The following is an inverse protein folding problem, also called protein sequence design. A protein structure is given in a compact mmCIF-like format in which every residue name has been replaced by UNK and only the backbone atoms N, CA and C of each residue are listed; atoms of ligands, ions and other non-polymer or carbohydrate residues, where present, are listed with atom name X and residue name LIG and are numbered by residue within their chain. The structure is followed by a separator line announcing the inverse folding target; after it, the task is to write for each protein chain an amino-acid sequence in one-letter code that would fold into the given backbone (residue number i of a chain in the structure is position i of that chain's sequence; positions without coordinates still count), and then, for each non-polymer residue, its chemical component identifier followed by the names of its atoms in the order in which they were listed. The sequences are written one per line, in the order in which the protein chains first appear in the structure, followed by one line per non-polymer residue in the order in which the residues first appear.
data_IF_915898365534
#
_entry.id   IF_915898365534
#
_cell.length_a   1.000
_cell.length_b   1.000
_cell.length_c   1.000
_cell.angle_alpha   90.00
_cell.angle_beta   90.00
_cell.angle_gamma   90.00
#
_symmetry.space_group_name_H-M   'P 1'
#
loop_
_entity.id
_entity.type
_entity.pdbx_description
1 polymer ?
#
# COMPACT_ATOMS: atom_id res chain seq x y z
N UNK A 1 12.68 -6.68 -11.95
CA UNK A 1 11.97 -7.55 -11.06
C UNK A 1 11.18 -8.35 -12.32
N UNK A 2 11.98 -9.74 -11.90
CA UNK A 2 11.70 -10.46 -12.93
C UNK A 2 11.04 -12.07 -12.08
N UNK A 3 10.32 -11.68 -10.66
CA UNK A 3 10.18 -12.74 -10.13
C UNK A 3 8.51 -12.79 -10.25
N UNK A 4 7.75 -12.82 -11.40
CA UNK A 4 6.61 -13.52 -11.15
C UNK A 4 5.19 -12.59 -10.49
N UNK A 5 5.57 -11.80 -10.18
CA UNK A 5 4.81 -11.04 -8.68
C UNK A 5 3.91 -10.19 -9.70
N UNK A 6 4.14 -9.84 -10.60
CA UNK A 6 3.18 -8.98 -11.47
C UNK A 6 3.29 -9.37 -12.92
N UNK A 7 2.08 -9.78 -14.12
CA UNK A 7 1.67 -10.03 -15.52
C UNK A 7 2.29 -8.42 -16.00
N UNK A 8 2.70 -8.75 -17.16
CA UNK A 8 3.56 -7.73 -18.11
C UNK A 8 2.14 -6.67 -18.51
N UNK A 9 1.19 -7.02 -18.52
CA UNK A 9 -0.56 -6.56 -18.65
C UNK A 9 -0.55 -5.09 -17.21
N UNK A 10 -0.82 -5.92 -16.35
CA UNK A 10 -0.59 -5.33 -14.96
C UNK A 10 0.03 -4.21 -15.06
N UNK A 11 1.59 -4.40 -15.55
CA UNK A 11 2.94 -3.10 -15.26
C UNK A 11 2.71 -2.35 -15.96
N UNK A 12 2.23 -2.58 -17.25
CA UNK A 12 1.78 -1.57 -18.42
C UNK A 12 0.34 -0.45 -17.49
N UNK A 13 -1.12 -1.21 -17.19
CA UNK A 13 -1.30 -0.23 -16.93
C UNK A 13 -0.78 0.53 -15.86
N UNK A 14 -0.21 0.08 -14.54
CA UNK A 14 0.81 0.73 -13.39
C UNK A 14 1.28 2.28 -14.40
N UNK A 15 2.51 2.06 -15.03
CA UNK A 15 3.46 2.78 -15.99
C UNK A 15 2.63 4.07 -16.75
N UNK A 16 1.26 3.74 -17.24
CA UNK A 16 0.53 4.46 -17.45
C UNK A 16 -0.25 5.55 -16.63
N UNK A 17 -0.45 5.08 -15.50
CA UNK A 17 -1.07 5.41 -14.58
C UNK A 17 0.09 6.55 -13.18
N UNK A 18 0.92 5.66 -13.72
CA UNK A 18 2.44 6.49 -13.22
C UNK A 18 2.94 7.74 -13.55
N UNK A 19 2.83 8.31 -15.13
CA UNK A 19 3.07 9.04 -15.89
C UNK A 19 2.12 10.27 -15.08
N UNK A 20 0.78 9.80 -15.04
CA UNK A 20 -0.04 10.89 -14.65
C UNK A 20 -0.08 11.13 -12.77
N UNK A 21 0.52 10.35 -11.76
CA UNK A 21 1.17 10.39 -10.82
C UNK A 21 2.17 10.69 -10.09
N UNK A 22 2.19 12.26 -9.16
CA UNK A 22 3.80 12.31 -8.50
C UNK A 22 3.57 11.14 -7.11
N UNK A 23 2.29 10.57 -6.75
CA UNK A 23 2.63 9.53 -5.37
C UNK A 23 3.12 8.02 -6.27
N UNK A 24 3.52 7.35 -5.06
CA UNK A 24 3.74 6.31 -5.59
C UNK A 24 2.14 5.62 -4.88
N UNK A 25 2.52 4.14 -6.04
CA UNK A 25 1.25 3.37 -6.38
C UNK A 25 1.35 2.20 -5.77
N UNK A 26 1.54 1.98 -4.70
CA UNK A 26 1.61 0.86 -4.05
C UNK A 26 -0.02 0.61 -3.54
N UNK A 27 -0.94 1.36 -3.75
CA UNK A 27 -2.55 1.75 -3.73
C UNK A 27 -3.05 0.71 -4.75
N UNK A 28 -2.57 0.85 -6.07
CA UNK A 28 -3.18 0.80 -7.23
C UNK A 28 -3.77 -1.21 -7.00
N UNK A 29 -2.92 -1.79 -6.19
CA UNK A 29 -3.08 -3.55 -6.45
C UNK A 29 -4.54 -3.87 -5.47
N UNK A 30 -4.76 -2.85 -4.59
CA UNK A 30 -5.25 -3.14 -2.99
C UNK A 30 -6.66 -2.84 -4.37
N UNK A 31 -6.66 -2.10 -4.64
CA UNK A 31 -8.11 -1.49 -5.78
C UNK A 31 -8.12 -2.72 -6.67
N UNK A 32 -7.05 -3.22 -7.01
CA UNK A 32 -7.70 -4.34 -7.61
C UNK A 32 -8.10 -5.82 -7.13
N UNK A 33 -8.07 -5.85 -6.17
CA UNK A 33 -7.90 -6.66 -5.31
C UNK A 33 -9.53 -6.49 -4.77
N UNK A 34 -10.12 -5.54 -4.55
CA UNK A 34 -11.61 -4.66 -4.19
C UNK A 34 -12.14 -5.41 -5.29
N UNK A 35 -11.80 -4.78 -6.63
CA UNK A 35 -12.55 -5.01 -7.52
C UNK A 35 -12.84 -6.53 -8.28
N UNK A 36 -11.90 -7.17 -7.92
CA UNK A 36 -11.84 -8.66 -8.28
C UNK A 36 -12.58 -9.64 -7.22
N UNK A 37 -13.09 -8.99 -5.80
CA UNK A 37 -13.90 -9.52 -4.78
C UNK A 37 -15.13 -9.30 -4.98
N UNK A 38 -15.62 -7.47 -5.55
CA UNK A 38 -16.85 -7.14 -5.91
C UNK A 38 -17.17 -8.21 -7.36
N UNK A 39 -16.25 -8.61 -8.25
CA UNK A 39 -16.75 -9.21 -10.18
C UNK A 39 -16.90 -10.95 -8.93
N UNK A 40 -16.37 -11.53 -8.06
CA UNK A 40 -16.48 -12.88 -7.74
C UNK A 40 -17.52 -12.53 -6.56
N UNK A 41 -18.08 -11.48 -6.34
CA UNK A 41 -19.71 -11.89 -6.05
C UNK A 41 -20.21 -11.48 -6.71
N UNK A 42 -20.72 -10.54 -7.89
CA UNK A 42 -21.57 -10.64 -9.15
C UNK A 42 -21.65 -11.92 -9.74
N UNK A 43 -20.63 -12.63 -9.74
CA UNK A 43 -20.71 -14.44 -10.66
C UNK A 43 -20.74 -15.07 -9.15
N UNK A 44 -21.72 -15.01 -8.59
CA UNK A 44 -21.92 -15.80 -7.13
C UNK A 44 -21.01 -16.79 -7.11
N UNK A 45 -19.67 -16.36 -6.77
CA UNK A 45 -18.70 -17.40 -6.32
C UNK A 45 -18.35 -16.88 -4.53
N UNK A 46 -18.70 -15.92 -4.42
CA UNK A 46 -18.88 -15.61 -2.91
C UNK A 46 -20.36 -15.58 -2.01
N UNK A 47 -20.97 -16.77 -1.81
CA UNK A 47 -22.08 -17.27 -1.27
C UNK A 47 -22.70 -15.93 -0.41
N UNK A 48 -21.99 -15.10 0.35
CA UNK A 48 -22.54 -14.38 1.25
C UNK A 48 -21.86 -12.64 1.34
N UNK A 49 -22.91 -11.40 1.81
CA UNK A 49 -22.22 -10.29 1.61
C UNK A 49 -21.52 -10.12 2.93
N UNK A 50 -21.38 -10.75 4.26
CA UNK A 50 -20.62 -11.24 4.83
C UNK A 50 -19.31 -11.46 4.91
N UNK A 51 -19.48 -12.34 4.15
CA UNK A 51 -17.94 -12.78 3.32
C UNK A 51 -17.31 -12.10 2.41
N UNK A 52 -18.08 -11.54 1.52
CA UNK A 52 -17.40 -9.83 1.20
C UNK A 52 -16.48 -9.17 1.61
N UNK A 53 -17.52 -8.83 2.45
CA UNK A 53 -17.33 -7.55 3.91
C UNK A 53 -15.57 -7.78 4.14
N UNK A 54 -15.60 -9.54 5.24
CA UNK A 54 -14.45 -9.63 5.46
C UNK A 54 -13.08 -10.30 4.33
N UNK A 55 -13.21 -9.89 3.28
CA UNK A 55 -12.09 -10.35 2.51
C UNK A 55 -11.95 -8.43 2.38
N UNK A 56 -12.89 -7.91 2.02
CA UNK A 56 -12.87 -6.41 1.98
C UNK A 56 -11.77 -5.86 3.18
N UNK A 57 -12.12 -6.38 4.55
CA UNK A 57 -11.84 -5.33 5.71
C UNK A 57 -10.41 -6.50 6.02
N UNK A 58 -10.02 -7.23 5.36
CA UNK A 58 -8.89 -8.15 5.16
C UNK A 58 -7.71 -7.15 4.79
N UNK A 59 -8.39 -6.78 3.59
CA UNK A 59 -7.30 -5.61 2.19
C UNK A 59 -7.31 -5.15 2.83
N UNK A 60 -8.20 -4.45 3.73
CA UNK A 60 -8.31 -2.84 4.12
C UNK A 60 -6.63 -3.02 5.50
N UNK A 61 -7.03 -4.49 6.52
CA UNK A 61 -5.73 -4.55 7.14
C UNK A 61 -4.62 -4.42 6.35
N UNK A 62 -4.62 -5.12 5.29
CA UNK A 62 -2.58 -5.34 4.76
C UNK A 62 -2.52 -4.01 4.52
N UNK A 63 -3.41 -3.09 3.83
CA UNK A 63 -3.31 -1.59 3.19
C UNK A 63 -2.92 -0.93 4.25
N UNK A 64 -3.84 -0.74 5.36
CA UNK A 64 -3.16 -0.09 6.83
C UNK A 64 -1.51 -0.17 7.32
N UNK A 65 -1.11 -1.60 7.33
CA UNK A 65 0.22 -1.79 7.45
C UNK A 65 1.08 -1.17 6.44
N UNK A 66 0.79 -1.17 5.25
CA UNK A 66 2.11 -0.92 4.41
C UNK A 66 1.58 0.39 4.55
N UNK A 67 0.58 1.36 4.40
CA UNK A 67 0.45 2.66 4.63
C UNK A 67 1.02 3.48 5.89
N UNK A 68 1.56 2.38 7.05
CA UNK A 68 2.09 2.91 8.30
C UNK A 68 3.74 2.42 7.75
N UNK A 69 3.90 1.82 7.25
CA UNK A 69 5.74 1.57 6.58
C UNK A 69 5.61 2.90 5.45
N UNK A 70 4.75 3.40 4.78
CA UNK A 70 5.48 4.50 4.20
C UNK A 70 5.38 5.72 5.20
N UNK A 71 4.32 5.99 6.04
CA UNK A 71 4.51 7.31 6.79
C UNK A 71 5.49 7.54 7.68
N UNK A 72 6.20 6.10 8.18
CA UNK A 72 7.37 5.92 8.58
C UNK A 72 8.53 6.43 8.09
N UNK A 73 8.58 6.18 7.09
CA UNK A 73 9.09 6.79 5.18
C UNK A 73 9.26 8.01 5.06
N UNK A 74 8.26 8.76 5.14
CA UNK A 74 7.93 9.94 4.86
C UNK A 74 7.81 11.16 6.00
N UNK A 75 7.17 10.45 7.56
CA UNK A 75 7.68 11.70 8.51
C UNK A 75 8.87 11.11 9.06
N UNK A 76 10.08 11.59 9.08
CA UNK A 76 11.30 11.22 9.49
C UNK A 76 11.12 12.19 11.20
N UNK A 77 12.24 11.32 12.25
CA UNK A 77 11.98 12.29 13.26
C UNK A 77 12.59 13.66 13.36
N UNK A 78 12.47 14.70 13.58
CA UNK A 78 12.60 16.23 13.14
C UNK A 78 14.44 15.69 13.43
N UNK A 79 15.08 15.94 12.13
CA UNK A 79 16.97 16.12 12.47
C UNK A 79 17.06 17.11 13.57
N UNK A 80 16.80 18.29 14.15
CA UNK A 80 16.85 18.89 15.30
C UNK A 80 17.16 18.06 16.39
N UNK A 81 16.23 17.20 16.55
CA UNK A 81 16.26 16.13 17.69
C UNK A 81 17.86 15.40 17.52
N UNK A 82 18.01 14.94 16.52
CA UNK A 82 19.10 14.16 16.46
C UNK A 82 20.26 14.97 17.13
N UNK A 83 20.24 16.33 15.81
CA UNK A 83 21.69 17.07 16.65
C UNK A 83 21.58 17.54 17.69
N UNK A 84 20.70 17.82 18.19
CA UNK A 84 20.47 17.62 20.09
C UNK A 84 21.07 17.37 20.66
N UNK A 85 20.84 15.75 20.49
CA UNK A 85 21.62 14.60 21.23
C UNK A 85 22.86 14.47 20.95
N UNK A 86 23.22 15.04 19.81
CA UNK A 86 24.73 14.48 19.48
C UNK A 86 25.57 16.05 19.96
N UNK A 87 25.16 17.03 20.43
CA UNK A 87 25.36 18.41 21.13
C UNK A 87 25.69 18.04 22.37
N UNK A 88 24.80 17.05 23.21
CA UNK A 88 25.12 17.10 24.71
C UNK A 88 26.28 15.83 25.14
N UNK A 89 25.77 14.69 24.29
CA UNK A 89 27.06 13.76 24.25
C UNK A 89 28.31 14.41 24.18
N UNK A 90 28.95 15.28 23.33
CA UNK A 90 30.17 15.67 23.25
C UNK A 90 30.72 16.91 24.29
N UNK A 91 29.64 17.44 25.00
CA UNK A 91 29.35 18.36 26.04
C UNK A 91 29.63 17.98 27.80
N UNK A 92 29.73 16.48 27.63
CA UNK A 92 30.23 15.59 28.81
C UNK A 92 31.41 15.16 28.43
#
# INVERSE_FOLDING_TARGET
MREGLMEEGERRMIEVQARDSMRTLFWIPFTWATSIAHQARDENRIESDTGLRGIVDAVAAVRRTCALCQHVEYIQVPIVYSQVLFRIDSSA
#
